data_IF_308119042538
#
_entry.id   IF_308119042538
#
_cell.length_a   1.000
_cell.length_b   1.000
_cell.length_c   1.000
_cell.angle_alpha   90.00
_cell.angle_beta   90.00
_cell.angle_gamma   90.00
#
_symmetry.space_group_name_H-M   'P 1'
#
loop_
_entity.id
_entity.type
_entity.pdbx_description
1 polymer ?
#
# COMPACT_ATOMS: atom_id res chain seq x y z
N UNK A 1 2.80 -24.51 7.00
CA UNK A 1 1.93 -24.76 5.92
C UNK A 1 1.56 -23.12 5.19
N UNK A 2 1.60 -22.78 4.67
CA UNK A 2 1.87 -21.03 4.05
C UNK A 2 0.11 -21.06 3.95
N UNK A 3 -1.15 -19.61 4.09
CA UNK A 3 -2.26 -19.68 3.79
C UNK A 3 -2.48 -20.17 2.11
N UNK A 4 -1.53 -19.80 1.25
CA UNK A 4 -1.59 -20.41 -0.41
C UNK A 4 -1.82 -21.75 -0.36
N UNK A 5 -0.85 -22.65 0.46
CA UNK A 5 -0.83 -23.94 0.28
C UNK A 5 -1.67 -24.85 0.86
N UNK A 6 -2.46 -24.33 1.93
CA UNK A 6 -3.86 -24.53 2.60
C UNK A 6 -4.56 -24.31 1.99
N UNK A 7 -5.10 -23.19 0.44
CA UNK A 7 -5.98 -23.22 -0.29
C UNK A 7 -5.72 -23.84 -1.40
N UNK A 8 -4.75 -24.01 -1.90
CA UNK A 8 -4.40 -25.36 -2.79
C UNK A 8 -5.30 -26.85 -2.63
N UNK A 9 -4.44 -27.15 -1.11
CA UNK A 9 -5.60 -28.53 -0.69
C UNK A 9 -6.33 -28.83 -0.45
N UNK A 10 -7.48 -27.45 -0.21
CA UNK A 10 -8.58 -27.75 -0.34
C UNK A 10 -9.44 -27.60 -2.15
N UNK A 11 -8.86 -27.03 -2.82
CA UNK A 11 -8.98 -26.69 -4.34
C UNK A 11 -9.06 -28.14 -4.80
N UNK A 12 -7.75 -28.37 -4.52
CA UNK A 12 -7.53 -30.25 -5.14
C UNK A 12 -8.57 -31.33 -4.51
N UNK A 13 -8.85 -30.79 -3.64
CA UNK A 13 -10.13 -31.75 -3.17
C UNK A 13 -11.57 -31.25 -3.42
N UNK A 14 -12.13 -29.74 -4.05
CA UNK A 14 -13.38 -29.38 -4.03
C UNK A 14 -13.78 -29.46 -5.36
N UNK A 15 -12.63 -28.77 -6.26
CA UNK A 15 -12.11 -28.56 -7.91
C UNK A 15 -11.29 -29.54 -8.31
N UNK A 16 -10.67 -31.03 -8.81
CA UNK A 16 -9.37 -31.18 -9.17
C UNK A 16 -9.18 -30.64 -10.22
N UNK A 17 -10.56 -30.49 -11.18
CA UNK A 17 -9.95 -29.98 -12.42
C UNK A 17 -9.36 -29.02 -12.61
N UNK A 18 -8.95 -28.01 -11.78
CA UNK A 18 -8.69 -26.59 -11.94
C UNK A 18 -7.41 -26.69 -11.94
N UNK A 19 -6.43 -25.78 -12.82
CA UNK A 19 -5.20 -25.26 -12.20
C UNK A 19 -4.70 -24.17 -11.15
N UNK A 20 -4.63 -24.49 -10.24
CA UNK A 20 -4.84 -22.96 -9.08
C UNK A 20 -3.23 -22.83 -8.89
N UNK A 21 -2.78 -23.07 -9.68
CA UNK A 21 -1.38 -22.79 -9.29
C UNK A 21 -1.14 -21.12 -9.59
N UNK A 22 -2.06 -20.19 -10.33
CA UNK A 22 -1.60 -18.46 -10.58
C UNK A 22 -2.13 -18.44 -8.84
N UNK A 23 -3.29 -18.69 -8.46
CA UNK A 23 -3.61 -18.26 -7.07
C UNK A 23 -2.53 -18.55 -5.97
N UNK A 24 -1.70 -19.47 -6.54
CA UNK A 24 -0.77 -19.89 -4.81
C UNK A 24 -0.11 -18.79 -5.20
N UNK A 25 0.42 -18.71 -6.55
CA UNK A 25 1.83 -17.20 -6.59
C UNK A 25 1.09 -16.44 -5.86
N UNK A 26 0.05 -15.28 -6.83
CA UNK A 26 -0.34 -14.52 -6.49
C UNK A 26 -1.06 -14.24 -4.50
N UNK A 27 -1.31 -15.45 -3.95
CA UNK A 27 -1.39 -15.60 -2.66
C UNK A 27 -0.06 -15.35 -1.72
N UNK A 28 0.67 -15.89 -2.42
CA UNK A 28 1.79 -15.75 -1.44
C UNK A 28 2.42 -14.16 -1.66
N UNK A 29 2.71 -13.84 -2.74
CA UNK A 29 3.38 -12.81 -2.95
C UNK A 29 1.95 -11.53 -2.17
N UNK A 30 0.74 -11.46 -2.17
CA UNK A 30 -0.20 -10.65 -1.32
C UNK A 30 0.37 -11.00 0.19
N UNK A 31 0.40 -12.33 0.75
CA UNK A 31 0.93 -12.61 2.02
C UNK A 31 2.14 -12.04 2.88
N UNK A 32 3.42 -11.70 1.75
CA UNK A 32 4.63 -11.23 2.02
C UNK A 32 4.46 -9.86 2.09
N UNK A 33 3.99 -8.95 0.48
CA UNK A 33 3.49 -7.63 0.98
C UNK A 33 2.87 -7.44 2.12
N UNK A 34 2.03 -8.24 2.50
CA UNK A 34 0.64 -7.45 3.63
C UNK A 34 1.85 -7.71 5.18
N UNK A 35 2.89 -8.70 4.69
CA UNK A 35 3.90 -8.95 6.50
C UNK A 35 4.32 -8.19 6.42
N UNK A 36 5.29 -7.38 5.05
CA UNK A 36 5.98 -6.83 4.86
C UNK A 36 5.60 -5.11 5.37
N UNK A 37 4.43 -4.51 5.08
CA UNK A 37 3.66 -3.61 4.89
C UNK A 37 3.53 -3.64 6.93
N UNK A 38 2.86 -4.50 6.91
CA UNK A 38 2.63 -4.46 8.58
C UNK A 38 3.62 -4.75 9.72
N UNK A 39 4.38 -5.40 9.66
CA UNK A 39 5.97 -5.68 10.63
C UNK A 39 6.91 -5.02 10.59
N UNK A 40 7.08 -4.46 9.27
CA UNK A 40 8.72 -3.08 8.96
C UNK A 40 8.11 -1.74 8.62
N UNK A 41 7.04 -1.87 7.93
CA UNK A 41 6.69 -0.14 7.11
C UNK A 41 5.99 0.22 8.52
N UNK A 42 4.60 -0.54 8.98
CA UNK A 42 3.70 0.42 9.46
C UNK A 42 4.72 1.11 10.63
N UNK A 43 5.33 -0.06 11.47
CA UNK A 43 6.34 0.12 12.86
C UNK A 43 7.37 1.70 12.49
N UNK A 44 7.95 1.47 11.14
CA UNK A 44 8.84 2.49 10.85
C UNK A 44 8.30 4.00 10.88
N UNK A 45 6.92 3.81 10.13
CA UNK A 45 6.49 4.88 9.78
C UNK A 45 5.35 5.97 11.13
N UNK A 46 5.45 5.18 11.69
CA UNK A 46 4.56 5.51 13.21
C UNK A 46 5.82 5.89 13.81
N UNK A 47 7.04 5.47 14.15
CA UNK A 47 8.34 6.44 14.64
C UNK A 47 8.37 7.47 14.38
N UNK A 48 7.90 7.92 13.09
CA UNK A 48 7.96 9.85 12.47
C UNK A 48 6.25 10.58 12.84
N UNK A 49 5.02 9.68 13.74
CA UNK A 49 4.11 9.95 13.58
C UNK A 49 3.00 9.91 12.13
N UNK A 50 3.83 9.11 10.83
CA UNK A 50 2.88 8.79 9.74
C UNK A 50 2.11 7.71 9.59
N UNK A 51 1.64 7.71 8.55
CA UNK A 51 0.79 6.14 8.31
C UNK A 51 1.20 5.82 6.76
N UNK A 52 0.85 4.89 6.58
CA UNK A 52 1.56 3.95 5.10
C UNK A 52 0.99 4.82 3.85
N UNK A 53 -0.03 5.91 3.91
CA UNK A 53 -0.83 6.62 3.12
C UNK A 53 -0.10 8.09 3.18
N UNK A 54 0.01 8.59 4.15
CA UNK A 54 1.15 9.58 4.38
C UNK A 54 2.14 9.88 4.38
N UNK A 55 2.86 8.68 4.60
CA UNK A 55 3.97 8.55 3.84
C UNK A 55 4.34 8.52 1.93
N UNK A 56 3.29 7.83 1.68
CA UNK A 56 2.92 7.30 -0.19
C UNK A 56 2.57 9.02 -0.44
N UNK A 57 2.40 10.20 0.15
CA UNK A 57 2.12 11.11 -0.30
C UNK A 57 3.43 11.82 -0.27
N UNK A 58 3.86 11.90 0.95
CA UNK A 58 5.19 12.58 0.67
C UNK A 58 6.43 12.16 -0.09
N UNK A 59 6.61 10.84 -0.03
CA UNK A 59 7.95 10.09 -1.11
C UNK A 59 7.22 10.26 -2.79
N UNK A 60 5.78 10.79 -2.85
CA UNK A 60 5.43 10.73 -4.13
C UNK A 60 5.48 12.41 -4.41
N UNK A 61 5.13 13.30 -3.51
CA UNK A 61 5.99 14.73 -3.93
C UNK A 61 7.66 14.97 -3.85
N UNK A 62 8.38 14.43 -2.82
CA UNK A 62 9.63 14.30 -3.05
C UNK A 62 10.63 13.92 -4.05
N UNK A 63 9.92 12.67 -4.69
CA UNK A 63 10.52 12.23 -5.93
C UNK A 63 9.48 12.77 -7.49
N UNK A 64 8.83 13.68 -7.25
CA UNK A 64 8.66 14.41 -8.33
C UNK A 64 9.29 15.44 -8.60
N UNK A 65 10.27 15.60 -7.92
CA UNK A 65 11.42 16.59 -7.86
C UNK A 65 10.85 18.31 -7.43
N UNK A 66 11.55 18.47 -7.65
CA UNK A 66 11.60 20.61 -7.40
C UNK A 66 10.09 21.09 -8.46
N UNK A 67 9.54 22.09 -7.90
CA UNK A 67 9.21 22.25 -6.17
C UNK A 67 9.20 21.45 -5.34
N UNK A 68 8.76 20.45 -5.45
CA UNK A 68 8.47 19.31 -5.19
C UNK A 68 6.34 19.20 -4.59
N UNK A 69 6.20 19.91 -5.65
CA UNK A 69 4.59 19.82 -5.82
C UNK A 69 3.86 18.99 -6.65
N UNK A 70 2.50 18.82 -6.40
CA UNK A 70 1.46 17.89 -7.31
C UNK A 70 0.16 18.69 -7.59
N UNK A 71 -0.77 18.98 -8.53
CA UNK A 71 -2.08 18.78 -8.84
C UNK A 71 -2.48 17.86 -7.98
N UNK A 72 -4.01 18.25 -7.57
CA UNK A 72 -4.57 16.84 -6.78
C UNK A 72 -4.77 15.78 -7.39
N UNK A 73 -4.74 16.08 -9.13
CA UNK A 73 -5.23 14.93 -9.79
C UNK A 73 -4.10 14.37 -10.20
N UNK A 74 -3.02 14.78 -10.48
CA UNK A 74 -1.47 14.61 -10.34
C UNK A 74 -0.87 13.66 -9.29
N UNK A 75 -1.20 13.93 -8.34
CA UNK A 75 -0.68 13.39 -7.47
C UNK A 75 -1.53 11.83 -7.04
N UNK A 76 -2.93 12.18 -6.92
CA UNK A 76 -3.63 10.92 -7.45
C UNK A 76 -3.28 9.72 -8.16
N UNK A 77 -2.59 10.00 -9.14
CA UNK A 77 -2.17 9.48 -10.72
C UNK A 77 -0.82 8.98 -10.22
N UNK A 78 -0.23 9.50 -9.40
CA UNK A 78 1.25 9.27 -8.94
C UNK A 78 1.50 8.46 -7.90
N UNK A 79 0.57 8.33 -7.22
CA UNK A 79 0.19 7.31 -5.63
C UNK A 79 0.72 6.12 -6.29
N UNK A 80 0.68 5.34 -4.87
CA UNK A 80 0.57 3.90 -5.36
C UNK A 80 -0.33 3.11 -4.84
N UNK A 81 -1.14 4.35 -3.76
CA UNK A 81 -2.06 3.31 -2.76
C UNK A 81 -3.62 4.38 -3.49
N UNK A 82 -4.64 2.88 -3.36
CA UNK A 82 -5.69 3.45 -4.07
C UNK A 82 -6.54 4.85 -3.07
N UNK A 83 -7.25 5.65 -3.45
CA UNK A 83 -7.42 6.94 -2.79
C UNK A 83 -8.23 6.68 -1.94
N UNK A 84 -9.46 6.43 -1.76
CA UNK A 84 -10.24 6.23 -0.54
C UNK A 84 -10.22 6.62 0.64
N UNK A 85 -8.85 7.72 1.09
CA UNK A 85 -8.43 8.57 2.11
C UNK A 85 -7.90 9.42 1.75
N UNK A 86 -7.94 10.15 0.54
CA UNK A 86 -6.47 11.05 0.22
C UNK A 86 -6.72 12.58 0.69
N UNK A 87 -8.07 12.90 0.52
CA UNK A 87 -8.37 14.12 1.59
C UNK A 87 -8.18 14.19 3.35
N UNK A 88 -8.36 12.66 3.75
CA UNK A 88 -7.41 12.86 5.17
C UNK A 88 -6.59 12.56 5.44
N UNK A 89 -5.85 12.10 4.53
CA UNK A 89 -4.42 11.93 4.57
C UNK A 89 -3.62 13.75 4.33
N UNK A 90 -4.22 14.12 3.16
CA UNK A 90 -3.50 15.45 2.83
C UNK A 90 -4.19 16.43 4.59
N UNK A 91 -4.96 16.40 4.95
CA UNK A 91 -5.70 17.26 6.26
C UNK A 91 -4.74 16.91 7.20
N UNK A 92 -4.32 16.02 7.23
CA UNK A 92 -3.60 15.30 8.35
C UNK A 92 -1.88 15.61 8.47
N UNK A 93 -1.67 15.57 7.11
CA UNK A 93 0.07 16.15 7.10
C UNK A 93 0.23 17.60 7.12
N UNK A 94 -1.15 18.49 6.48
CA UNK A 94 -0.91 19.73 6.45
C UNK A 94 -1.59 20.49 8.24
N UNK A 95 -2.03 19.41 8.66
CA UNK A 95 -2.12 19.73 10.26
C UNK A 95 -0.72 19.63 10.71
N UNK A 96 -0.42 18.54 10.50
CA UNK A 96 1.42 18.49 11.08
C UNK A 96 2.48 19.01 10.42
N UNK A 97 2.13 20.05 9.39
CA UNK A 97 2.97 20.68 9.15
C UNK A 97 4.09 20.11 7.57
N UNK A 98 3.74 19.31 7.47
CA UNK A 98 4.64 18.47 6.66
C UNK A 98 4.47 18.56 5.49
N UNK A 99 3.38 18.85 4.84
CA UNK A 99 2.58 19.66 3.33
C UNK A 99 2.24 21.18 3.33
N UNK A 100 1.95 21.56 2.42
CA UNK A 100 1.10 23.38 2.39
C UNK A 100 0.30 22.87 1.03
N UNK A 101 -1.39 23.01 1.34
CA UNK A 101 -1.98 23.62 -0.06
C UNK A 101 -2.10 25.03 -0.32
N UNK A 102 -1.78 25.41 -1.54
CA UNK A 102 -1.90 26.27 -2.20
C UNK A 102 -2.67 26.52 -3.36
#
# INVERSE_FOLDING_TARGET
MDRAAKAIEQWKRERPDLDVSPMAVLGRLNEASSLIARERLAPLFARFGLQSGEFDVLATLRRSGSPYALTPTALYEATMVTSGAMTNRLDRLEKTGLIKRG
#
